data_IF_081295683755
#
_entry.id   IF_081295683755
#
_cell.length_a   1.000
_cell.length_b   1.000
_cell.length_c   1.000
_cell.angle_alpha   90.00
_cell.angle_beta   90.00
_cell.angle_gamma   90.00
#
_symmetry.space_group_name_H-M   'P 1'
#
loop_
_entity.id
_entity.type
_entity.pdbx_description
1 polymer ?
#
# COMPACT_ATOMS: atom_id res chain seq x y z
N UNK A 1 8.79 29.62 -11.26
CA UNK A 1 8.11 28.69 -10.47
C UNK A 1 8.75 28.94 -8.97
N UNK A 2 7.94 29.37 -8.27
CA UNK A 2 7.90 29.61 -6.87
C UNK A 2 7.84 28.22 -5.93
N UNK A 3 9.57 27.53 -5.94
CA UNK A 3 9.07 26.55 -5.21
C UNK A 3 9.23 26.58 -3.71
N UNK A 4 7.76 26.83 -3.25
CA UNK A 4 7.50 26.68 -1.75
C UNK A 4 6.58 25.00 -1.53
N UNK A 5 6.92 24.66 -0.34
CA UNK A 5 6.54 23.35 -0.05
C UNK A 5 5.47 22.82 -0.53
N UNK A 6 4.03 23.74 -0.07
CA UNK A 6 2.91 23.83 -0.55
C UNK A 6 2.64 23.77 -2.11
N UNK A 7 4.00 23.65 -3.36
CA UNK A 7 2.90 23.62 -4.88
C UNK A 7 4.06 22.60 -5.56
N UNK A 8 5.59 22.29 -4.60
CA UNK A 8 6.45 21.05 -4.59
C UNK A 8 5.82 19.78 -4.16
N UNK A 9 4.82 19.94 -3.25
CA UNK A 9 4.24 18.85 -2.59
C UNK A 9 2.79 18.28 -2.82
N UNK A 10 2.65 19.29 -3.84
CA UNK A 10 1.24 19.57 -4.05
C UNK A 10 0.49 18.69 -4.67
N UNK A 11 -0.82 17.44 -4.44
CA UNK A 11 -1.30 16.56 -5.30
C UNK A 11 -2.61 17.09 -5.53
N UNK A 12 -3.12 18.16 -5.31
CA UNK A 12 -4.68 19.15 -5.49
C UNK A 12 -4.88 18.60 -7.15
N UNK A 13 -5.68 18.48 -7.37
CA UNK A 13 -6.32 18.12 -8.83
C UNK A 13 -5.61 16.62 -9.78
N UNK A 14 -4.64 15.63 -9.01
CA UNK A 14 -3.98 14.55 -9.81
C UNK A 14 -5.33 13.47 -9.23
N UNK A 15 -5.57 12.99 -9.85
CA UNK A 15 -5.96 11.65 -9.87
C UNK A 15 -5.70 10.46 -9.53
N UNK A 16 -5.93 9.74 -8.59
CA UNK A 16 -5.22 8.53 -7.64
C UNK A 16 -6.05 7.31 -7.45
N UNK A 17 -5.26 6.30 -8.32
CA UNK A 17 -5.99 5.10 -8.09
C UNK A 17 -5.40 4.56 -6.51
N UNK A 18 -6.47 3.98 -5.88
CA UNK A 18 -6.04 3.31 -4.75
C UNK A 18 -6.34 1.66 -4.26
N UNK A 19 -5.61 0.80 -4.09
CA UNK A 19 -5.99 -0.62 -4.16
C UNK A 19 -6.67 -0.95 -2.78
N UNK A 20 -7.14 -1.51 -2.10
CA UNK A 20 -7.17 -1.81 -0.66
C UNK A 20 -7.33 -0.53 0.51
N UNK A 21 -8.32 0.52 -0.40
CA UNK A 21 -8.63 2.02 0.46
C UNK A 21 -9.50 2.16 1.27
N UNK A 22 -10.20 0.81 1.94
CA UNK A 22 -11.10 0.49 3.45
C UNK A 22 -10.02 0.08 4.08
N UNK A 23 -8.31 -0.27 3.70
CA UNK A 23 -7.35 -1.03 5.17
C UNK A 23 -7.16 -0.19 6.10
N UNK A 24 -6.29 -0.51 6.81
CA UNK A 24 -5.83 -0.15 7.87
C UNK A 24 -5.17 1.01 7.24
N UNK A 25 -3.97 0.80 6.72
CA UNK A 25 -2.81 2.15 5.79
C UNK A 25 -3.75 2.41 5.13
N UNK A 26 -4.76 1.52 3.93
CA UNK A 26 -5.55 2.22 2.87
C UNK A 26 -6.43 3.68 2.85
N UNK A 27 -7.09 3.35 4.65
CA UNK A 27 -7.69 4.53 4.86
C UNK A 27 -7.38 5.88 4.76
N UNK A 28 -6.55 5.86 5.74
CA UNK A 28 -5.21 7.34 5.33
C UNK A 28 -4.44 7.67 4.95
N UNK A 29 -4.62 6.76 3.68
CA UNK A 29 -3.81 7.26 2.21
C UNK A 29 -4.67 7.72 1.96
N UNK A 30 -6.35 7.31 1.85
CA UNK A 30 -7.25 8.13 0.89
C UNK A 30 -7.87 9.46 1.62
N UNK A 31 -7.64 9.29 2.91
CA UNK A 31 -7.77 10.71 3.77
C UNK A 31 -6.87 11.59 3.46
N UNK A 32 -5.62 11.41 3.57
CA UNK A 32 -4.04 12.22 3.01
C UNK A 32 -4.52 12.90 2.38
N UNK A 33 -4.77 12.01 0.62
CA UNK A 33 -5.05 12.21 -0.61
C UNK A 33 -6.13 13.18 -1.05
N UNK A 34 -6.92 13.32 -0.20
CA UNK A 34 -8.46 14.02 -0.27
C UNK A 34 -7.99 14.92 0.53
N UNK A 35 -7.60 15.06 1.28
CA UNK A 35 -7.56 16.61 2.23
C UNK A 35 -6.39 17.33 1.62
N UNK A 36 -5.72 16.69 0.37
CA UNK A 36 -4.75 17.40 -0.05
C UNK A 36 -5.12 18.01 -1.56
N UNK A 37 -6.76 17.86 -1.87
CA UNK A 37 -7.31 17.96 -3.15
C UNK A 37 -7.08 16.74 -3.93
N UNK A 38 -6.57 15.68 -3.80
CA UNK A 38 -6.12 15.05 -4.77
C UNK A 38 -7.96 14.10 -5.01
N UNK A 39 -8.28 13.89 -6.35
CA UNK A 39 -9.16 13.43 -6.60
C UNK A 39 -8.72 11.29 -6.35
N UNK A 40 -9.41 10.72 -5.29
CA UNK A 40 -9.42 9.08 -5.06
C UNK A 40 -10.79 8.27 -5.80
N UNK A 41 -9.67 7.09 -6.74
CA UNK A 41 -10.59 6.31 -6.83
C UNK A 41 -10.27 4.94 -6.02
N UNK A 42 -10.97 4.65 -5.31
CA UNK A 42 -11.09 3.68 -4.36
C UNK A 42 -10.99 1.90 -4.75
N UNK A 43 -10.42 1.26 -4.45
CA UNK A 43 -10.44 -0.15 -4.52
C UNK A 43 -10.81 -0.89 -3.41
N UNK A 44 -11.61 -1.56 -3.01
CA UNK A 44 -11.70 -2.70 -1.81
C UNK A 44 -13.01 -3.51 -2.17
N UNK A 45 -12.56 -4.51 -1.25
CA UNK A 45 -13.67 -6.10 -1.04
C UNK A 45 -14.59 -6.17 -0.21
N UNK A 46 -15.12 -5.06 0.44
CA UNK A 46 -16.28 -5.10 1.77
C UNK A 46 -16.71 -3.99 1.55
N UNK A 47 -18.49 -4.27 2.28
CA UNK A 47 -19.42 -2.94 2.81
C UNK A 47 -18.96 -2.05 4.00
N UNK A 48 -17.53 -1.96 3.98
CA UNK A 48 -16.31 -1.51 4.96
C UNK A 48 -16.17 -0.25 3.85
N UNK A 49 -15.65 -0.49 2.60
CA UNK A 49 -15.54 0.49 1.51
C UNK A 49 -16.54 1.78 1.35
N UNK A 50 -17.65 0.96 0.99
CA UNK A 50 -19.02 1.95 0.44
C UNK A 50 -19.47 2.54 2.06
N UNK A 51 -19.24 2.49 3.26
CA UNK A 51 -18.94 3.24 4.23
C UNK A 51 -18.66 4.19 4.26
N UNK A 52 -16.49 4.24 4.19
CA UNK A 52 -15.95 4.82 3.84
C UNK A 52 -15.99 5.57 2.92
N UNK A 53 -16.78 5.48 1.79
CA UNK A 53 -16.96 6.44 0.22
C UNK A 53 -17.81 7.08 0.69
N UNK A 54 -18.82 6.94 1.92
CA UNK A 54 -20.12 8.13 2.05
C UNK A 54 -19.63 9.30 3.11
N UNK A 55 -18.96 8.34 4.16
CA UNK A 55 -17.58 9.45 4.88
C UNK A 55 -16.82 10.13 4.14
N UNK A 56 -16.05 10.07 3.40
CA UNK A 56 -15.14 10.88 1.92
C UNK A 56 -15.71 11.51 1.44
N UNK A 57 -16.95 11.63 1.04
CA UNK A 57 -17.72 12.35 0.05
C UNK A 57 -18.33 13.32 1.00
N UNK A 58 -18.67 12.99 2.13
CA UNK A 58 -19.43 13.92 2.53
C UNK A 58 -18.51 15.01 3.50
N UNK A 59 -17.04 14.74 3.61
CA UNK A 59 -15.87 15.50 4.39
C UNK A 59 -15.17 15.81 3.35
N UNK A 60 -15.21 15.84 1.64
CA UNK A 60 -14.08 16.22 1.19
C UNK A 60 -14.93 16.55 0.02
N UNK A 61 -15.97 16.32 -0.57
CA UNK A 61 -16.69 16.73 -1.64
C UNK A 61 -17.10 15.21 -2.49
N UNK A 62 -18.18 15.02 -3.12
CA UNK A 62 -18.87 13.89 -3.94
C UNK A 62 -17.61 14.00 -5.05
N UNK A 63 -17.41 15.00 -5.89
CA UNK A 63 -16.60 15.13 -6.98
C UNK A 63 -15.10 14.43 -6.87
N UNK A 64 -14.56 14.64 -5.79
CA UNK A 64 -13.29 13.96 -5.03
C UNK A 64 -12.92 12.37 -4.88
N UNK A 65 -14.18 11.69 -4.37
CA UNK A 65 -14.63 10.61 -4.26
C UNK A 65 -15.23 9.30 -5.07
N UNK A 66 -14.66 8.41 -5.79
CA UNK A 66 -15.21 7.40 -6.65
C UNK A 66 -14.55 5.93 -5.74
N UNK A 67 -15.40 5.07 -6.32
CA UNK A 67 -14.94 3.99 -5.22
C UNK A 67 -15.49 2.24 -6.06
N UNK A 68 -14.85 1.45 -6.19
CA UNK A 68 -15.26 0.15 -6.87
C UNK A 68 -15.19 -0.91 -5.81
N UNK A 69 -16.06 -1.45 -5.66
CA UNK A 69 -16.37 -2.65 -4.43
C UNK A 69 -16.36 -4.45 -5.27
N UNK A 70 -15.15 -4.56 -4.67
CA UNK A 70 -14.65 -5.71 -6.05
C UNK A 70 -14.01 -6.82 -5.01
N UNK A 71 -13.93 -8.27 -5.12
CA UNK A 71 -12.78 -9.20 -4.56
C UNK A 71 -11.76 -8.91 -5.53
N UNK A 72 -10.50 -8.92 -5.87
CA UNK A 72 -9.63 -8.68 -6.18
C UNK A 72 -8.92 -10.24 -7.01
N UNK A 73 -9.25 -11.16 -6.00
CA UNK A 73 -9.21 -12.50 -6.31
C UNK A 73 -9.95 -12.68 -7.44
N UNK A 74 -11.40 -12.46 -8.32
CA UNK A 74 -11.84 -12.49 -8.99
C UNK A 74 -10.98 -11.54 -10.04
N UNK A 75 -9.87 -11.72 -10.37
CA UNK A 75 -8.53 -11.47 -11.67
C UNK A 75 -9.84 -11.28 -12.73
N UNK A 76 -10.73 -11.87 -13.41
CA UNK A 76 -11.48 -11.11 -14.36
C UNK A 76 -12.37 -9.80 -14.44
N UNK A 77 -12.78 -9.48 -12.91
CA UNK A 77 -13.60 -8.53 -12.61
C UNK A 77 -12.67 -7.71 -12.36
N UNK A 78 -11.51 -7.88 -11.84
CA UNK A 78 -10.53 -6.74 -11.45
C UNK A 78 -9.82 -6.38 -12.54
N UNK A 79 -9.43 -7.26 -13.71
CA UNK A 79 -9.28 -6.66 -15.04
C UNK A 79 -10.32 -5.32 -15.82
N UNK A 80 -11.83 -5.95 -15.78
CA UNK A 80 -12.85 -5.14 -16.28
C UNK A 80 -13.06 -3.52 -15.39
N UNK A 81 -12.91 -3.60 -13.93
CA UNK A 81 -12.94 -2.71 -13.46
C UNK A 81 -11.36 -1.85 -13.76
N UNK A 82 -10.52 -2.22 -13.95
CA UNK A 82 -8.94 -1.38 -13.98
C UNK A 82 -9.40 -0.70 -15.52
N UNK A 83 -10.01 -1.52 -16.44
CA UNK A 83 -9.94 -1.02 -17.67
C UNK A 83 -11.13 0.18 -17.72
N UNK A 84 -12.50 -0.01 -17.41
CA UNK A 84 -13.25 1.23 -16.75
C UNK A 84 -12.91 2.40 -16.23
N UNK A 85 -12.10 2.13 -15.58
CA UNK A 85 -11.20 3.34 -14.51
C UNK A 85 -10.65 4.30 -15.47
N UNK A 86 -9.45 3.04 -16.70
CA UNK A 86 -8.99 3.19 -17.72
C UNK A 86 -9.13 4.20 -18.91
N UNK A 87 -10.55 3.95 -19.02
CA UNK A 87 -11.48 4.62 -19.76
C UNK A 87 -12.30 5.87 -19.80
N UNK A 88 -12.47 5.91 -18.29
CA UNK A 88 -13.52 6.90 -18.04
C UNK A 88 -12.37 8.03 -17.56
N UNK A 89 -11.40 7.37 -16.89
CA UNK A 89 -10.86 8.94 -16.60
C UNK A 89 -9.50 9.73 -17.35
N UNK A 90 -10.25 10.86 -17.85
CA UNK A 90 -9.22 11.86 -18.55
C UNK A 90 -7.54 11.14 -18.47
N UNK A 91 -7.36 11.09 -17.11
CA UNK A 91 -5.96 11.57 -17.14
C UNK A 91 -5.57 10.73 -15.12
N UNK A 92 -4.91 9.96 -15.30
CA UNK A 92 -4.49 8.85 -14.30
C UNK A 92 -3.33 9.43 -13.65
N UNK A 93 -2.56 10.17 -12.36
CA UNK A 93 -1.49 11.00 -11.93
C UNK A 93 -0.76 9.73 -11.30
N UNK A 94 -1.45 8.92 -10.33
CA UNK A 94 -0.91 8.71 -9.56
C UNK A 94 -1.48 6.58 -9.09
N UNK A 95 -0.78 5.82 -9.09
CA UNK A 95 -1.14 4.09 -8.83
C UNK A 95 -0.63 3.84 -7.16
N UNK A 96 -1.52 3.64 -6.08
CA UNK A 96 -0.91 3.29 -4.86
C UNK A 96 -1.57 1.81 -4.93
N UNK A 97 -0.71 0.81 -5.05
CA UNK A 97 -0.74 -0.34 -4.92
C UNK A 97 -0.50 -1.03 -3.54
N UNK A 98 -1.59 -0.35 -3.10
CA UNK A 98 -1.24 -0.93 -0.98
C UNK A 98 -2.33 -2.20 -0.99
N UNK A 99 -3.03 -2.72 -1.77
CA UNK A 99 -3.92 -4.37 -1.69
C UNK A 99 -3.10 -5.51 -1.21
N UNK A 100 -3.43 -6.21 0.09
CA UNK A 100 -2.55 -7.47 0.35
C UNK A 100 -4.16 -8.14 1.23
N UNK A 101 -4.17 -9.29 1.05
CA UNK A 101 -4.78 -10.20 2.36
C UNK A 101 -3.91 -10.35 3.63
N UNK A 102 -4.37 -10.27 4.64
CA UNK A 102 -3.75 -10.21 5.36
C UNK A 102 -4.87 -11.32 6.36
N UNK A 103 -4.18 -12.43 6.68
CA UNK A 103 -5.54 -13.34 7.20
C UNK A 103 -5.11 -14.72 7.44
N UNK A 104 -5.86 -16.06 7.73
CA UNK A 104 -5.89 -16.85 7.82
C UNK A 104 -5.43 -17.98 6.29
N UNK A 105 -6.36 -17.44 5.51
CA UNK A 105 -6.07 -17.71 3.86
C UNK A 105 -4.22 -17.45 3.26
N UNK A 106 -3.77 -16.67 3.76
CA UNK A 106 -2.07 -16.61 3.56
C UNK A 106 -1.43 -16.69 4.74
N UNK A 107 -2.10 -17.10 5.69
CA UNK A 107 -0.70 -17.85 6.72
C UNK A 107 -0.68 -17.08 8.07
N UNK A 108 -0.93 -15.82 7.88
CA UNK A 108 -1.15 -14.74 8.91
C UNK A 108 -1.97 -15.10 9.84
N UNK A 109 -0.92 -15.48 11.26
CA UNK A 109 -1.57 -15.69 12.87
C UNK A 109 -2.14 -17.33 12.63
N UNK A 110 -1.57 -17.86 11.98
CA UNK A 110 -1.84 -19.58 11.75
C UNK A 110 -0.81 -20.14 12.12
N UNK A 111 -0.95 -21.59 12.60
CA UNK A 111 0.23 -22.33 12.64
C UNK A 111 0.38 -23.15 11.40
N UNK A 112 -0.18 -22.61 10.60
CA UNK A 112 -0.37 -23.55 9.12
C UNK A 112 0.83 -22.71 8.37
N UNK A 113 0.33 -20.91 9.08
CA UNK A 113 1.79 -20.19 8.18
C UNK A 113 3.03 -20.43 8.91
N UNK A 114 3.52 -21.11 9.55
CA UNK A 114 4.87 -21.51 9.57
C UNK A 114 5.85 -22.06 8.31
N UNK A 115 6.98 -22.00 8.81
CA UNK A 115 8.01 -22.23 7.17
C UNK A 115 7.43 -23.69 7.03
N UNK A 116 7.66 -24.63 7.99
CA UNK A 116 7.46 -25.54 7.85
C UNK A 116 6.21 -26.40 7.49
N UNK A 117 4.84 -25.47 7.61
CA UNK A 117 3.59 -25.94 7.34
C UNK A 117 2.74 -24.89 6.51
N UNK A 118 3.36 -24.05 5.75
CA UNK A 118 2.96 -23.24 4.94
C UNK A 118 2.52 -24.09 3.39
N UNK A 119 1.28 -23.43 2.86
CA UNK A 119 1.07 -24.35 1.80
C UNK A 119 0.94 -23.70 0.50
N UNK A 120 0.86 -24.46 -0.67
CA UNK A 120 1.03 -23.85 -1.88
C UNK A 120 0.09 -22.90 -2.05
N UNK A 121 -1.33 -23.06 -1.82
CA UNK A 121 -2.03 -22.26 -1.55
C UNK A 121 -2.06 -20.66 -1.09
N UNK A 122 -1.62 -20.95 0.51
CA UNK A 122 -1.42 -19.69 1.34
C UNK A 122 0.15 -18.81 0.15
N UNK A 123 1.14 -19.62 -0.21
CA UNK A 123 1.86 -18.82 -0.94
C UNK A 123 1.08 -18.47 -2.58
N UNK A 124 0.31 -19.07 -3.18
CA UNK A 124 -0.40 -18.44 -3.82
C UNK A 124 -0.48 -16.96 -3.97
N UNK A 125 -1.84 -17.28 -2.68
CA UNK A 125 -2.61 -15.61 -2.19
C UNK A 125 -1.44 -14.49 -1.85
N UNK A 126 -0.44 -15.12 -1.03
CA UNK A 126 0.31 -13.96 -0.98
C UNK A 126 0.91 -13.46 -2.04
N UNK A 127 1.57 -14.32 -3.01
CA UNK A 127 1.71 -14.03 -4.44
C UNK A 127 0.41 -12.88 -4.68
N UNK A 128 -0.53 -13.46 -4.93
CA UNK A 128 -1.97 -12.42 -5.89
C UNK A 128 -1.48 -11.57 -5.13
N UNK A 129 -1.72 -11.10 -3.77
CA UNK A 129 -1.88 -9.59 -3.51
C UNK A 129 -0.22 -8.58 -3.17
N UNK A 130 0.83 -9.41 -3.56
CA UNK A 130 2.02 -8.96 -3.73
C UNK A 130 2.52 -8.42 -5.04
N UNK A 131 1.89 -9.11 -5.94
CA UNK A 131 2.38 -9.01 -7.52
C UNK A 131 1.68 -9.24 -8.09
N UNK A 132 0.47 -10.16 -7.98
CA UNK A 132 -0.46 -10.47 -9.01
C UNK A 132 -1.41 -9.07 -9.53
N UNK A 133 -2.08 -8.76 -8.45
CA UNK A 133 -2.95 -7.30 -8.62
C UNK A 133 -2.13 -6.33 -8.63
N UNK A 134 -1.00 -6.24 -8.32
CA UNK A 134 -0.12 -4.16 -8.59
C UNK A 134 0.39 -4.60 -10.25
N UNK A 135 0.44 -5.99 -10.49
CA UNK A 135 0.93 -6.42 -12.03
C UNK A 135 -0.20 -5.99 -12.90
N UNK A 136 -1.14 -6.30 -12.72
CA UNK A 136 -2.76 -6.16 -13.28
C UNK A 136 -3.17 -4.55 -13.20
N UNK A 137 -3.08 -3.74 -12.16
CA UNK A 137 -3.05 -2.66 -12.06
C UNK A 137 -2.46 -1.96 -12.65
N UNK A 138 -0.87 -2.45 -12.83
CA UNK A 138 0.39 -1.58 -13.57
C UNK A 138 -0.42 -1.78 -15.11
N UNK A 139 -0.24 -2.70 -15.78
CA UNK A 139 -0.64 -3.48 -17.15
C UNK A 139 -1.41 -2.12 -17.42
N UNK A 140 -2.97 -2.20 -16.46
CA UNK A 140 -4.33 -1.51 -17.42
C UNK A 140 -3.83 0.18 -17.19
N UNK A 141 -3.58 0.89 -16.08
CA UNK A 141 -3.49 2.03 -15.49
C UNK A 141 -2.67 3.08 -16.41
N UNK A 142 -1.20 1.66 -16.09
CA UNK A 142 0.12 2.70 -16.47
C UNK A 142 -0.03 2.58 -18.14
N UNK A 143 -0.56 1.75 -18.82
CA UNK A 143 -0.73 2.12 -20.60
C UNK A 143 -1.09 4.01 -20.81
N UNK A 144 -2.27 4.00 -19.53
CA UNK A 144 -2.62 5.48 -19.82
C UNK A 144 -1.38 6.21 -19.41
N UNK A 145 -1.00 6.24 -18.31
CA UNK A 145 0.13 6.84 -17.67
C UNK A 145 1.63 7.32 -19.35
N UNK A 146 1.54 6.14 -19.54
CA UNK A 146 3.00 6.39 -21.05
C UNK A 146 2.17 7.06 -22.23
N UNK A 147 0.99 7.09 -22.38
CA UNK A 147 -0.05 7.86 -23.00
C UNK A 147 0.23 8.90 -22.99
N UNK A 148 -0.41 9.22 -21.80
CA UNK A 148 0.11 10.92 -20.40
C UNK A 148 1.86 11.38 -20.64
N UNK A 149 2.45 10.40 -21.22
CA UNK A 149 3.96 10.77 -20.51
C UNK A 149 4.48 10.94 -19.47
N UNK A 150 3.77 10.76 -18.40
CA UNK A 150 3.67 11.32 -16.66
C UNK A 150 2.95 10.84 -15.95
N UNK A 151 3.51 9.91 -14.76
CA UNK A 151 2.88 9.09 -13.87
C UNK A 151 3.54 8.75 -12.95
N UNK A 152 3.07 8.65 -11.40
CA UNK A 152 3.58 8.17 -10.65
C UNK A 152 2.79 6.68 -9.69
N UNK A 153 3.83 5.21 -9.75
CA UNK A 153 3.55 4.09 -9.34
C UNK A 153 3.99 4.12 -7.80
N UNK A 154 2.81 3.66 -7.32
CA UNK A 154 3.47 3.41 -5.29
C UNK A 154 3.63 2.52 -5.24
N UNK A 155 4.18 1.30 -4.83
CA UNK A 155 3.93 -0.12 -4.63
C UNK A 155 4.32 0.17 -3.20
N UNK A 156 3.16 -0.24 -2.20
CA UNK A 156 3.23 -0.40 -0.69
C UNK A 156 3.43 -1.68 -0.04
N UNK A 157 4.86 -2.07 0.21
CA UNK A 157 5.96 -2.70 0.56
C UNK A 157 5.71 -3.69 1.68
N UNK A 158 6.98 -3.65 2.35
CA UNK A 158 7.24 -4.09 3.89
C UNK A 158 8.82 -3.85 4.41
N UNK A 159 9.38 -3.10 5.25
CA UNK A 159 10.43 -3.75 5.81
C UNK A 159 10.68 -5.34 5.92
N UNK A 160 10.28 -5.90 5.58
CA UNK A 160 10.19 -7.72 5.57
C UNK A 160 10.68 -7.88 4.01
N UNK A 161 10.32 -6.84 3.09
CA UNK A 161 11.17 -7.00 1.92
C UNK A 161 12.71 -6.59 1.73
N UNK A 162 12.93 -5.95 2.52
CA UNK A 162 14.92 -5.66 3.09
C UNK A 162 15.58 -6.06 3.77
N UNK A 163 14.54 -6.80 5.04
CA UNK A 163 14.88 -7.91 5.96
C UNK A 163 14.48 -8.77 6.31
N UNK A 164 14.46 -10.07 7.03
CA UNK A 164 14.12 -11.12 7.38
C UNK A 164 12.90 -10.85 8.65
N UNK A 165 11.55 -11.46 8.97
CA UNK A 165 11.50 -11.20 10.21
C UNK A 165 12.08 -12.54 11.06
N UNK A 166 12.22 -11.59 12.55
CA UNK A 166 12.81 -12.09 13.43
C UNK A 166 11.71 -13.26 14.05
N UNK A 167 12.28 -14.63 14.24
CA UNK A 167 11.73 -15.41 14.87
C UNK A 167 11.12 -15.25 16.52
N UNK A 168 12.12 -14.42 16.78
CA UNK A 168 11.76 -14.01 18.34
C UNK A 168 10.87 -13.35 18.72
N UNK A 169 10.32 -12.40 17.91
CA UNK A 169 9.18 -11.85 17.90
C UNK A 169 8.06 -12.41 17.94
N UNK A 170 7.75 -13.40 17.19
CA UNK A 170 6.49 -14.13 17.33
C UNK A 170 6.28 -15.11 18.31
N UNK A 171 7.44 -15.42 18.97
CA UNK A 171 7.81 -16.73 20.26
C UNK A 171 7.09 -16.15 21.16
N UNK A 172 6.02 -17.42 21.64
CA UNK A 172 5.08 -17.09 22.81
C UNK A 172 3.96 -16.07 22.92
N UNK A 173 3.74 -15.96 21.83
CA UNK A 173 2.68 -15.26 21.10
C UNK A 173 1.77 -15.74 20.20
N UNK A 174 0.15 -15.33 19.99
CA UNK A 174 -0.25 -15.36 18.79
C UNK A 174 -0.47 -15.15 17.27
N UNK A 175 0.86 -13.97 17.48
CA UNK A 175 1.18 -13.43 15.88
C UNK A 175 2.38 -14.50 15.02
N UNK A 176 1.96 -14.45 13.49
CA UNK A 176 3.20 -15.21 12.82
C UNK A 176 3.01 -14.19 11.27
N UNK A 177 4.28 -13.91 11.24
CA UNK A 177 4.38 -13.69 9.60
C UNK A 177 4.51 -14.58 8.94
N UNK A 178 3.87 -14.97 7.64
CA UNK A 178 4.05 -16.31 6.86
C UNK A 178 5.45 -15.57 5.85
N UNK A 179 6.48 -16.77 5.77
CA UNK A 179 7.52 -16.62 4.55
C UNK A 179 6.44 -16.54 3.16
N UNK A 180 5.66 -16.74 3.03
CA UNK A 180 5.01 -15.97 1.55
C UNK A 180 4.71 -14.98 1.25
N UNK A 181 4.57 -14.03 2.72
CA UNK A 181 4.25 -12.80 2.31
C UNK A 181 5.50 -11.30 2.06
N UNK A 182 6.32 -11.88 3.24
CA UNK A 182 7.83 -11.22 2.82
C UNK A 182 8.48 -11.81 1.29
N UNK A 183 8.35 -12.90 0.92
CA UNK A 183 8.53 -13.45 -0.29
C UNK A 183 7.81 -12.33 -1.47
N UNK A 184 6.73 -12.27 -1.26
CA UNK A 184 5.99 -11.13 -1.90
C UNK A 184 6.26 -10.00 -2.01
N UNK A 185 6.58 -9.51 -0.86
CA UNK A 185 6.64 -7.71 -1.14
C UNK A 185 8.20 -7.85 -1.36
N UNK A 186 9.10 -8.87 -1.09
CA UNK A 186 10.10 -8.52 -1.71
C UNK A 186 10.23 -8.68 -3.20
N UNK A 187 9.45 -9.84 -3.91
CA UNK A 187 9.23 -9.39 -5.13
C UNK A 187 8.80 -8.30 -6.27
N UNK A 188 7.67 -7.63 -5.36
CA UNK A 188 7.17 -6.48 -5.49
C UNK A 188 8.20 -5.47 -5.83
N UNK A 189 9.18 -5.10 -4.63
CA UNK A 189 10.32 -3.93 -4.59
C UNK A 189 10.77 -4.19 -5.84
N UNK A 190 11.55 -5.74 -6.32
CA UNK A 190 12.22 -5.92 -7.25
C UNK A 190 11.08 -5.89 -8.90
N UNK A 191 10.07 -6.00 -8.63
CA UNK A 191 9.08 -5.45 -9.85
C UNK A 191 9.37 -3.72 -10.22
N UNK A 192 9.17 -2.82 -8.77
CA UNK A 192 8.69 -1.86 -8.75
C UNK A 192 10.42 -1.36 -9.57
N UNK A 193 11.62 -1.68 -9.44
CA UNK A 193 13.09 -1.37 -10.24
C UNK A 193 12.59 -2.16 -11.79
N UNK A 194 12.07 -3.32 -12.25
CA UNK A 194 12.08 -3.08 -13.58
C UNK A 194 10.91 -2.14 -14.15
N UNK A 195 9.93 -1.69 -13.66
CA UNK A 195 9.05 -1.06 -14.11
C UNK A 195 9.35 0.57 -13.98
N UNK A 196 9.87 0.97 -12.96
CA UNK A 196 11.03 2.28 -13.23
C UNK A 196 12.01 2.22 -14.80
N UNK A 197 12.78 0.97 -14.46
CA UNK A 197 13.41 0.85 -15.99
C UNK A 197 12.92 0.98 -17.20
N UNK A 198 12.30 0.11 -17.15
CA UNK A 198 10.76 -0.04 -18.26
C UNK A 198 10.40 1.62 -19.01
N UNK A 199 9.45 2.01 -18.19
CA UNK A 199 8.75 2.90 -18.34
C UNK A 199 9.10 4.31 -18.00
N UNK A 200 10.51 4.59 -17.53
CA UNK A 200 11.27 5.80 -17.28
C UNK A 200 11.14 6.34 -18.31
N UNK A 201 11.41 5.68 -19.38
CA UNK A 201 11.34 6.47 -20.98
C UNK A 201 10.33 7.61 -20.67
N UNK A 202 9.03 6.90 -20.80
CA UNK A 202 7.59 7.83 -20.33
C UNK A 202 7.02 8.75 -19.53
N UNK A 203 8.34 9.23 -18.76
CA UNK A 203 8.25 9.71 -17.37
C UNK A 203 7.30 9.14 -16.22
N UNK A 204 7.29 7.83 -16.97
CA UNK A 204 6.16 7.06 -15.67
C UNK A 204 7.08 6.44 -14.42
N UNK A 205 7.43 7.04 -13.37
CA UNK A 205 7.92 6.57 -12.01
C UNK A 205 7.25 5.62 -11.19
N UNK A 206 7.90 4.70 -10.72
CA UNK A 206 7.62 3.86 -9.91
C UNK A 206 8.91 3.29 -8.59
N UNK A 207 8.17 3.71 -7.26
CA UNK A 207 8.94 3.76 -6.30
C UNK A 207 7.99 2.92 -5.38
N UNK A 208 8.46 2.42 -4.00
CA UNK A 208 8.21 1.86 -3.30
C UNK A 208 7.93 2.64 -1.47
N UNK A 209 7.04 2.04 -1.11
CA UNK A 209 7.04 2.72 0.21
C UNK A 209 7.30 1.42 1.34
N UNK A 210 8.23 1.47 2.41
CA UNK A 210 8.52 -0.06 2.84
C UNK A 210 8.00 0.47 4.78
N UNK A 211 7.04 0.85 4.65
CA UNK A 211 6.71 0.41 6.16
C UNK A 211 7.07 -0.73 7.27
N UNK A 212 7.56 0.07 8.45
CA UNK A 212 7.84 -0.57 9.70
C UNK A 212 6.64 -1.18 10.32
N UNK A 213 6.47 -1.21 11.63
CA UNK A 213 5.87 -1.68 12.66
C UNK A 213 4.57 -0.68 12.53
N UNK A 214 3.72 -0.52 11.98
CA UNK A 214 2.20 -0.30 12.11
C UNK A 214 1.44 -0.99 12.52
N UNK A 215 1.34 -0.69 14.02
CA UNK A 215 0.13 -1.81 14.66
C UNK A 215 -1.21 -0.95 14.30
N UNK A 216 -2.70 -1.92 14.67
CA UNK A 216 -3.83 -0.80 15.04
C UNK A 216 -3.69 -0.92 16.58
N UNK A 217 -3.01 -0.45 17.33
CA UNK A 217 -3.39 0.03 18.85
C UNK A 217 -4.76 0.83 19.16
N UNK A 218 -5.11 1.80 18.26
CA UNK A 218 -6.06 3.10 18.05
C UNK A 218 -7.47 2.55 17.90
N UNK A 219 -7.18 1.64 17.31
CA UNK A 219 -8.41 0.93 17.14
C UNK A 219 -9.68 0.16 17.65
N UNK A 220 -11.00 0.10 18.34
CA UNK A 220 -11.68 -0.81 18.92
C UNK A 220 -12.30 -1.53 17.43
N UNK A 221 -11.60 -2.68 17.17
CA UNK A 221 -11.58 -3.75 16.60
C UNK A 221 -11.14 -5.09 16.34
N UNK A 222 -11.61 -6.04 15.62
CA UNK A 222 -11.24 -7.10 15.92
C UNK A 222 -9.69 -7.71 15.60
N UNK A 223 -9.39 -6.81 14.96
CA UNK A 223 -7.65 -7.08 14.57
C UNK A 223 -7.13 -5.52 15.22
N UNK A 224 -7.52 -5.15 16.61
CA UNK A 224 -6.85 -4.52 17.23
C UNK A 224 -5.73 -4.81 18.33
N UNK A 225 -4.42 -4.54 18.32
CA UNK A 225 -3.57 -4.95 19.15
C UNK A 225 -3.62 -4.15 20.67
N UNK A 226 -3.72 -4.65 21.76
CA UNK A 226 -3.98 -4.29 23.23
C UNK A 226 -2.41 -3.33 23.36
N UNK A 227 -2.49 -2.10 23.74
CA UNK A 227 -1.46 -1.59 24.31
C UNK A 227 -0.24 -1.79 25.07
N UNK A 228 -0.64 -3.02 26.38
CA UNK A 228 0.22 -3.89 26.87
C UNK A 228 0.31 -5.23 25.96
N UNK A 229 -0.02 -5.51 25.55
CA UNK A 229 0.55 -6.69 24.29
C UNK A 229 1.75 -6.60 24.73
N UNK A 230 2.69 -8.35 25.16
CA UNK A 230 3.67 -8.56 25.22
C UNK A 230 4.17 -8.30 23.17
N UNK A 231 3.21 -8.79 22.34
CA UNK A 231 3.79 -8.78 21.29
C UNK A 231 4.56 -7.35 20.83
N UNK A 232 3.63 -6.30 21.15
CA UNK A 232 3.56 -4.61 20.95
C UNK A 232 5.05 -4.28 21.55
N UNK A 233 5.13 -5.23 22.89
CA UNK A 233 6.10 -4.17 23.59
C UNK A 233 7.13 -4.76 23.05
N UNK A 234 7.50 -6.46 21.95
CA UNK A 234 8.36 -6.82 21.49
C UNK A 234 8.71 -6.23 19.73
N UNK A 235 7.59 -5.29 19.83
CA UNK A 235 7.81 -4.84 17.94
C UNK A 235 8.24 -2.92 18.51
N UNK A 236 8.26 -2.73 19.92
CA UNK A 236 8.91 -1.45 20.36
C UNK A 236 9.95 -1.80 20.95
N UNK A 237 10.69 -2.36 21.18
CA UNK A 237 11.86 -3.00 21.51
C UNK A 237 13.13 -3.14 20.11
N UNK A 238 12.19 -3.32 19.42
CA UNK A 238 13.03 -3.61 17.86
C UNK A 238 13.37 -2.13 17.23
N UNK A 239 12.32 -1.10 17.30
CA UNK A 239 12.54 -0.43 16.71
C UNK A 239 13.76 1.21 17.56
N UNK A 240 14.54 1.40 17.29
CA UNK A 240 15.41 3.19 17.63
C UNK A 240 14.48 4.11 18.08
N UNK A 241 13.35 4.24 17.43
CA UNK A 241 12.54 4.95 18.09
C UNK A 241 12.07 4.29 19.58
N UNK A 242 11.61 3.39 19.57
CA UNK A 242 10.99 2.75 21.08
C UNK A 242 9.52 2.64 21.04
N UNK A 243 9.23 2.60 19.85
CA UNK A 243 7.49 2.78 19.90
C UNK A 243 7.24 2.45 18.39
N UNK A 244 5.62 1.57 18.11
CA UNK A 244 5.69 1.70 16.57
C UNK A 244 5.18 2.68 16.10
N UNK A 245 5.29 2.87 14.71
CA UNK A 245 4.49 4.38 13.66
C UNK A 245 2.97 3.77 13.98
N UNK A 246 2.50 5.72 13.42
CA UNK A 246 0.89 5.66 13.23
C UNK A 246 0.70 5.94 11.72
N UNK A 247 -0.46 5.19 11.52
CA UNK A 247 -0.92 5.68 10.15
C UNK A 247 -0.35 6.87 9.48
N UNK A 248 -0.74 7.97 10.08
CA UNK A 248 -0.44 9.21 9.71
C UNK A 248 1.16 9.69 9.00
N UNK A 249 2.05 9.00 9.77
CA UNK A 249 3.16 8.99 9.53
C UNK A 249 3.71 9.15 8.50
N UNK A 250 3.09 8.00 7.86
CA UNK A 250 3.23 7.80 6.39
C UNK A 250 2.37 8.70 5.20
N UNK A 251 2.17 9.62 5.39
CA UNK A 251 1.44 10.58 5.18
C UNK A 251 2.38 11.60 3.70
N UNK A 252 3.80 12.08 4.97
CA UNK A 252 4.82 12.87 4.25
C UNK A 252 5.52 11.60 3.13
N UNK A 253 5.59 10.17 3.19
CA UNK A 253 6.17 9.62 2.15
C UNK A 253 5.20 9.50 1.10
N UNK A 254 4.02 8.91 1.78
CA UNK A 254 2.85 9.00 0.06
C UNK A 254 2.81 10.77 -0.43
N UNK A 255 2.83 11.37 -0.02
CA UNK A 255 2.58 12.79 -0.72
C UNK A 255 3.99 13.30 -1.50
N UNK A 256 5.08 13.02 -0.91
CA UNK A 256 6.22 13.01 -1.60
C UNK A 256 6.14 12.21 -3.24
N UNK A 257 5.84 10.72 -2.78
CA UNK A 257 5.97 10.17 -4.13
C UNK A 257 4.99 10.44 -5.17
N UNK A 258 3.96 11.26 -4.68
CA UNK A 258 2.82 11.40 -5.45
C UNK A 258 2.77 12.74 -5.80
N UNK A 259 3.86 13.45 -5.74
CA UNK A 259 3.85 15.04 -6.68
C UNK A 259 5.02 14.94 -6.84
N UNK A 260 5.23 16.24 -7.55
CA UNK A 260 6.75 16.46 -8.18
C UNK A 260 7.70 16.53 -7.37
N UNK A 261 7.98 16.71 -5.98
CA UNK A 261 9.34 16.87 -5.16
C UNK A 261 9.50 15.59 -5.53
N UNK A 262 9.19 14.08 -6.09
CA UNK A 262 10.02 13.45 -6.04
C UNK A 262 10.20 13.26 -7.79
N UNK A 263 10.28 14.15 -8.79
CA UNK A 263 9.98 13.60 -10.36
C UNK A 263 11.01 13.47 -10.77
N UNK A 264 12.51 13.51 -9.88
CA UNK A 264 13.52 12.79 -10.50
C UNK A 264 14.05 11.18 -9.60
N UNK A 265 13.21 10.68 -8.92
CA UNK A 265 13.11 9.97 -8.50
C UNK A 265 12.37 8.68 -8.70
N UNK A 266 12.91 7.41 -9.07
CA UNK A 266 12.36 6.42 -9.92
C UNK A 266 13.27 5.22 -9.18
N UNK A 267 12.41 4.05 -9.15
CA UNK A 267 13.21 2.51 -8.40
C UNK A 267 13.62 3.02 -7.49
N UNK A 268 13.27 3.29 -6.45
CA UNK A 268 14.15 3.49 -5.05
C UNK A 268 12.69 3.02 -3.90
N UNK A 269 13.23 2.80 -2.89
CA UNK A 269 12.53 2.38 -1.37
C UNK A 269 12.70 3.70 -0.80
N UNK A 270 10.80 4.00 0.11
CA UNK A 270 11.02 5.10 1.12
C UNK A 270 11.07 4.26 2.40
N UNK A 271 11.99 3.82 3.73
CA UNK A 271 11.70 2.69 4.27
C UNK A 271 11.34 4.10 5.62
N UNK A 272 10.50 3.51 5.93
CA UNK A 272 9.35 4.29 6.95
C UNK A 272 8.91 3.22 8.33
N UNK A 273 10.14 3.04 9.20
CA UNK A 273 9.88 1.59 9.86
C UNK A 273 10.72 2.10 11.23
N UNK A 274 11.21 3.63 11.61
CA UNK A 274 11.17 3.73 13.72
C UNK A 274 12.51 3.14 13.71
N UNK A 275 13.74 2.88 12.62
CA UNK A 275 14.72 2.60 12.64
C UNK A 275 14.64 1.02 13.09
N UNK A 276 13.85 0.15 12.26
CA UNK A 276 14.09 -1.31 12.31
C UNK A 276 15.17 -1.86 11.96
N UNK A 277 15.61 -1.16 10.48
CA UNK A 277 16.00 -2.30 9.54
C UNK A 277 17.86 -1.54 9.78
N UNK A 278 17.69 -0.69 10.86
CA UNK A 278 19.57 -0.45 10.84
C UNK A 278 19.86 -0.94 12.05
N UNK A 279 19.13 -1.88 12.88
CA UNK A 279 20.08 -2.68 13.86
C UNK A 279 19.99 -4.12 14.33
#
# INVERSE_FOLDING_TARGET
MNLTAASVFSVQGKTVVLTGASGFLGSKFAETLLANGARVIALGRSAKLETRLEEWKSAYGSQLVHGYTLDMHDTDRLRQVLAEIADNESQIDVLVNNAHELGHATGFNTPTGSLEASTLEQWTKNLAGGVFWPLLAIQALGNKMKEQQSGSIINICTMYAAVAPSPDLYEGTDFLNPPGYSASKAALLSFTRYVASYWGKYNVRANAILPGPFSNTDYSGPNSVPQDSPFLQKLRSRTCLKRVGRPNELAGALLFLASDASSFMTGQSLIVDGGWTVI
#
